data_IF_056805833501
#
_entry.id   IF_056805833501
#
_cell.length_a   1.000
_cell.length_b   1.000
_cell.length_c   1.000
_cell.angle_alpha   90.00
_cell.angle_beta   90.00
_cell.angle_gamma   90.00
#
_symmetry.space_group_name_H-M   'P 1'
#
loop_
_entity.id
_entity.type
_entity.pdbx_description
1 polymer ?
#
# COMPACT_ATOMS: atom_id res chain seq x y z
N UNK A 1 16.20 20.49 2.28
CA UNK A 1 15.88 19.66 1.73
C UNK A 1 15.88 18.30 2.27
N UNK A 2 16.75 18.27 2.85
CA UNK A 2 16.60 16.41 3.67
C UNK A 2 15.98 16.45 5.00
N UNK A 3 15.32 17.87 5.66
CA UNK A 3 14.62 17.98 6.74
C UNK A 3 13.05 17.84 6.10
N UNK A 4 12.85 18.56 4.96
CA UNK A 4 11.67 18.41 4.12
C UNK A 4 11.00 17.12 3.79
N UNK A 5 12.39 16.32 3.02
CA UNK A 5 11.78 14.85 2.25
C UNK A 5 11.43 14.04 3.45
N UNK A 6 12.11 14.23 4.98
CA UNK A 6 12.02 13.50 6.10
C UNK A 6 10.80 13.63 6.79
N UNK A 7 10.19 14.72 6.75
CA UNK A 7 9.30 15.35 6.94
C UNK A 7 7.81 14.79 6.42
N UNK A 8 8.11 14.99 5.38
CA UNK A 8 6.86 14.76 4.18
C UNK A 8 6.67 12.94 3.62
N UNK A 9 7.79 11.86 4.40
CA UNK A 9 7.32 10.74 5.00
C UNK A 9 7.51 10.45 6.08
N UNK A 10 7.53 11.21 7.28
CA UNK A 10 6.80 10.88 8.14
C UNK A 10 5.25 11.33 8.33
N UNK A 11 4.76 12.10 7.36
CA UNK A 11 3.43 12.60 6.96
C UNK A 11 2.54 11.36 6.45
N UNK A 12 3.25 11.37 5.11
CA UNK A 12 2.80 9.81 4.34
C UNK A 12 2.47 8.66 5.37
N UNK A 13 3.53 8.48 6.14
CA UNK A 13 3.53 7.34 7.06
C UNK A 13 2.48 7.19 8.55
N UNK A 14 2.07 8.62 8.88
CA UNK A 14 1.14 8.77 9.63
C UNK A 14 -0.24 8.78 9.31
N UNK A 15 -0.24 9.65 7.83
CA UNK A 15 -1.59 9.34 7.18
C UNK A 15 -2.22 7.87 6.33
N UNK A 16 -1.01 6.96 6.43
CA UNK A 16 -1.28 6.01 5.92
C UNK A 16 -1.59 5.08 7.58
N UNK A 17 -0.86 5.32 8.62
CA UNK A 17 -1.21 4.84 10.03
C UNK A 17 -2.62 4.45 10.18
N UNK A 18 -3.59 5.69 9.72
CA UNK A 18 -5.43 5.69 9.34
C UNK A 18 -5.85 4.67 8.72
N UNK A 19 -5.30 4.01 7.95
CA UNK A 19 -5.69 2.79 6.69
C UNK A 19 -6.11 1.32 7.66
N UNK A 20 -6.87 1.12 7.57
CA UNK A 20 -6.47 -0.32 7.90
C UNK A 20 -6.07 -1.32 7.50
N UNK A 21 -5.63 -2.31 7.93
CA UNK A 21 -4.33 -3.24 7.21
C UNK A 21 -3.55 -4.06 8.30
N UNK A 22 -2.65 -4.77 7.69
CA UNK A 22 -1.85 -5.82 8.83
C UNK A 22 -1.15 -5.12 9.73
N UNK A 23 -0.66 -5.88 10.91
CA UNK A 23 0.47 -5.07 12.09
C UNK A 23 1.43 -5.03 11.17
N UNK A 24 2.44 -3.86 11.20
CA UNK A 24 3.48 -3.69 10.17
C UNK A 24 4.68 -4.00 11.77
N UNK A 25 5.86 -4.25 10.97
CA UNK A 25 6.76 -4.38 11.91
C UNK A 25 7.53 -3.48 11.57
N UNK A 26 9.06 -2.40 12.25
CA UNK A 26 9.87 -1.21 12.19
C UNK A 26 10.60 -2.26 10.68
N UNK A 27 10.72 -1.22 9.86
CA UNK A 27 11.75 -1.11 9.17
C UNK A 27 11.23 -2.28 7.91
N UNK A 28 10.86 -3.48 7.86
CA UNK A 28 10.01 -3.73 6.90
C UNK A 28 8.97 -4.08 6.39
N UNK A 29 7.94 -3.42 7.21
CA UNK A 29 6.46 -3.49 7.33
C UNK A 29 6.13 -4.97 7.22
N UNK A 30 5.53 -5.19 6.46
CA UNK A 30 4.64 -6.44 6.08
C UNK A 30 5.63 -7.78 5.31
N UNK A 31 6.95 -7.04 4.55
CA UNK A 31 7.85 -7.78 3.80
C UNK A 31 8.04 -9.62 4.30
N UNK A 32 8.00 -9.58 5.32
CA UNK A 32 8.08 -10.70 6.00
C UNK A 32 6.86 -11.41 5.78
N UNK A 33 5.35 -11.10 5.53
CA UNK A 33 4.85 -12.03 5.01
C UNK A 33 4.92 -12.50 3.98
N UNK A 34 5.65 -11.97 3.10
CA UNK A 34 5.59 -12.09 1.83
C UNK A 34 7.14 -13.07 1.54
N UNK A 35 7.96 -13.38 2.42
CA UNK A 35 8.93 -14.57 2.37
C UNK A 35 8.51 -15.71 1.86
N UNK A 36 10.02 -15.61 0.06
CA UNK A 36 9.55 -17.06 -0.47
C UNK A 36 8.19 -17.59 -0.97
N UNK A 37 7.37 -16.36 -0.86
CA UNK A 37 6.36 -16.69 -1.75
C UNK A 37 6.37 -16.37 -3.82
N UNK A 38 5.89 -17.23 -4.37
CA UNK A 38 5.79 -16.47 -5.75
C UNK A 38 4.67 -15.44 -5.93
N UNK A 39 4.72 -15.07 -6.78
CA UNK A 39 3.50 -13.54 -7.17
C UNK A 39 2.78 -14.81 -6.99
N UNK A 40 1.69 -15.28 -7.51
CA UNK A 40 0.35 -15.94 -7.25
C UNK A 40 0.42 -16.22 -5.61
N UNK A 41 1.39 -16.51 -5.31
CA UNK A 41 0.81 -16.82 -3.31
C UNK A 41 0.67 -15.22 -2.92
N UNK A 42 1.85 -14.56 -3.40
CA UNK A 42 1.68 -13.02 -3.28
C UNK A 42 0.34 -11.97 -3.56
N UNK A 43 -0.19 -12.54 -4.71
CA UNK A 43 -1.92 -12.06 -4.99
C UNK A 43 -2.91 -12.47 -4.11
N UNK A 44 -2.95 -13.74 -4.31
CA UNK A 44 -3.58 -14.58 -3.55
C UNK A 44 -3.83 -14.37 -1.33
N UNK A 45 -2.35 -13.90 -1.02
CA UNK A 45 -2.34 -13.22 0.30
C UNK A 45 -2.76 -12.57 0.14
N UNK A 46 -2.46 -11.11 -1.04
CA UNK A 46 -3.33 -9.82 -0.73
C UNK A 46 -4.67 -9.76 -0.95
N UNK A 47 -5.49 -10.39 -1.56
CA UNK A 47 -6.77 -10.67 -2.07
C UNK A 47 -7.35 -11.50 -0.44
N UNK A 48 -6.65 -12.15 -0.08
CA UNK A 48 -7.23 -12.34 1.60
C UNK A 48 -7.39 -11.49 2.40
N UNK A 49 -6.19 -10.81 2.67
CA UNK A 49 -6.43 -9.58 3.24
C UNK A 49 -7.40 -8.34 2.84
N UNK A 50 -7.61 -8.22 1.37
CA UNK A 50 -8.46 -7.16 0.92
C UNK A 50 -9.85 -7.95 1.39
N UNK A 51 -10.38 -9.35 1.29
CA UNK A 51 -11.43 -9.86 2.32
C UNK A 51 -11.63 -9.49 3.61
N UNK A 52 -10.35 -9.81 4.29
CA UNK A 52 -10.51 -9.33 5.76
C UNK A 52 -10.82 -7.95 6.34
N UNK A 53 -9.84 -6.74 5.45
CA UNK A 53 -10.16 -5.80 5.55
C UNK A 53 -11.00 -4.76 5.01
N UNK A 54 -11.97 -5.61 4.22
CA UNK A 54 -13.02 -5.24 2.89
C UNK A 54 -12.61 -4.09 1.97
N UNK A 55 -12.69 -2.79 2.23
CA UNK A 55 -12.68 -2.21 1.02
C UNK A 55 -11.37 -1.06 0.89
N UNK A 56 -10.88 -1.59 1.79
CA UNK A 56 -9.63 -0.25 2.34
C UNK A 56 -8.15 -1.51 2.41
N UNK A 57 -7.40 -1.24 2.12
CA UNK A 57 -6.36 -2.18 3.53
C UNK A 57 -5.11 -1.52 2.76
N UNK A 58 -4.08 -1.25 3.65
CA UNK A 58 -3.05 -0.85 3.19
C UNK A 58 -1.50 -2.40 3.78
N UNK A 59 -0.60 -1.98 2.89
CA UNK A 59 0.40 -2.95 2.87
C UNK A 59 1.89 -2.25 2.81
N UNK A 60 2.55 -2.36 4.11
CA UNK A 60 3.72 -1.79 3.56
C UNK A 60 4.83 -3.18 3.20
N UNK A 61 5.51 -2.91 2.29
CA UNK A 61 6.61 -3.57 1.68
C UNK A 61 8.08 -2.72 1.80
N UNK A 62 8.77 -3.05 2.93
CA UNK A 62 9.73 -1.64 3.57
C UNK A 62 9.13 -0.59 3.56
N UNK A 63 9.67 -0.07 2.64
CA UNK A 63 9.37 1.67 2.55
C UNK A 63 8.90 2.15 1.45
N UNK A 64 8.19 1.12 0.89
CA UNK A 64 6.68 1.00 -0.01
C UNK A 64 5.48 1.02 0.54
N UNK A 65 4.34 1.89 0.46
CA UNK A 65 3.20 1.87 0.67
C UNK A 65 2.59 1.37 -0.41
N UNK A 66 1.59 0.19 -0.25
CA UNK A 66 0.65 -0.21 -1.15
C UNK A 66 -0.50 -0.28 -0.54
N UNK A 67 -1.34 0.74 -1.52
CA UNK A 67 -3.07 0.86 -0.63
C UNK A 67 -3.64 0.09 -1.87
N UNK A 68 -4.67 -1.13 -1.50
CA UNK A 68 -5.64 -1.57 -1.81
C UNK A 68 -7.08 -0.97 -1.79
N UNK A 69 -7.94 -0.81 -2.93
CA UNK A 69 -8.81 -0.12 -2.99
C UNK A 69 -9.58 -1.08 -3.42
N UNK A 70 -10.89 -1.63 -2.95
CA UNK A 70 -11.75 -2.29 -4.13
C UNK A 70 -13.07 -1.60 -4.12
N UNK A 71 -13.83 -0.48 -3.24
CA UNK A 71 -14.62 0.52 -3.95
C UNK A 71 -14.67 1.08 -5.30
N UNK A 72 -15.94 1.04 -5.86
CA UNK A 72 -15.71 1.23 -7.26
C UNK A 72 -15.89 3.29 -6.90
N UNK A 73 -16.52 3.73 -6.09
CA UNK A 73 -16.30 5.17 -6.10
C UNK A 73 -15.04 5.76 -5.66
N UNK A 74 -14.46 4.97 -4.66
CA UNK A 74 -13.40 5.82 -4.34
C UNK A 74 -12.01 5.47 -5.56
N UNK A 75 -12.34 4.37 -5.97
CA UNK A 75 -11.68 4.17 -8.06
C UNK A 75 -11.54 5.00 -8.56
N UNK A 76 -13.03 5.68 -8.78
CA UNK A 76 -13.46 6.55 -9.37
C UNK A 76 -12.73 8.10 -9.38
N UNK A 77 -13.06 8.34 -8.27
CA UNK A 77 -11.91 9.75 -7.29
C UNK A 77 -10.45 9.65 -7.70
N UNK A 78 -9.75 8.21 -7.22
CA UNK A 78 -8.52 8.29 -7.68
C UNK A 78 -8.06 8.50 -9.19
N UNK A 79 -8.88 7.96 -10.24
CA UNK A 79 -8.55 7.86 -11.61
C UNK A 79 -8.62 8.63 -12.56
N UNK A 80 -9.84 9.56 -11.91
CA UNK A 80 -10.15 11.20 -12.31
C UNK A 80 -8.91 11.93 -12.14
N UNK A 81 -8.17 11.86 -10.97
CA UNK A 81 -7.01 12.32 -10.50
C UNK A 81 -5.65 12.41 -12.26
N UNK A 82 -5.78 13.70 -12.73
CA UNK A 82 -4.45 13.62 -13.47
C UNK A 82 -3.22 13.22 -12.88
N UNK A 83 -3.22 13.69 -11.71
CA UNK A 83 -1.89 13.13 -11.36
C UNK A 83 -1.21 11.71 -10.85
N UNK A 84 -2.42 11.46 -10.97
CA UNK A 84 -2.20 9.40 -10.42
C UNK A 84 -2.41 8.44 -12.02
N UNK A 85 -2.41 9.41 -13.25
CA UNK A 85 -2.28 8.39 -14.81
C UNK A 85 -1.16 7.61 -14.67
N UNK A 86 -0.06 7.86 -14.18
CA UNK A 86 1.41 7.60 -14.71
C UNK A 86 1.36 6.15 -13.93
N UNK A 87 1.51 5.58 -14.65
CA UNK A 87 1.39 4.06 -14.50
C UNK A 87 2.52 3.77 -13.43
N UNK A 88 2.48 2.21 -12.70
CA UNK A 88 3.37 2.41 -11.42
C UNK A 88 4.61 1.63 -11.90
N UNK A 89 5.72 1.83 -11.37
CA UNK A 89 6.93 1.27 -11.44
C UNK A 89 6.81 -0.50 -11.72
N UNK A 90 5.72 -0.91 -10.87
CA UNK A 90 5.94 -2.54 -11.57
C UNK A 90 5.15 -2.63 -12.75
N UNK A 91 5.23 -2.04 -13.77
CA UNK A 91 4.55 -2.59 -14.99
C UNK A 91 5.92 -3.35 -16.01
N UNK A 92 6.38 -3.10 -15.42
CA UNK A 92 7.81 -3.54 -16.25
C UNK A 92 8.45 -5.04 -16.00
#
# INVERSE_FOLDING_TARGET
VLIYLIWERFRQWKLAGNLPGPPTIPFFGNALMFLRCDVQDFVYKVMQLQKHYSNLCRLWLGHQLIVCVADSKSLEIIFKSNENLNKSVHYE
#
